data_IF_010867752778
#
_entry.id   IF_010867752778
#
_cell.length_a   1.000
_cell.length_b   1.000
_cell.length_c   1.000
_cell.angle_alpha   90.00
_cell.angle_beta   90.00
_cell.angle_gamma   90.00
#
_symmetry.space_group_name_H-M   'P 1'
#
loop_
_entity.id
_entity.type
_entity.pdbx_description
1 polymer ?
#
# COMPACT_ATOMS: atom_id res chain seq x y z
N UNK A 1 4.32 20.28 -65.55
CA UNK A 1 5.31 20.29 -63.95
C UNK A 1 4.92 20.96 -62.88
N UNK A 2 4.48 19.59 -62.06
CA UNK A 2 4.79 19.29 -61.04
C UNK A 2 5.20 20.91 -60.49
N UNK A 3 4.75 21.33 -59.14
CA UNK A 3 4.34 20.06 -57.85
C UNK A 3 3.35 20.83 -56.73
N UNK A 4 2.90 20.17 -56.47
CA UNK A 4 2.17 19.79 -54.80
C UNK A 4 3.42 19.94 -53.77
N UNK A 5 2.63 21.16 -53.17
CA UNK A 5 3.24 21.38 -51.61
C UNK A 5 2.48 21.04 -50.42
N UNK A 6 1.99 20.14 -50.00
CA UNK A 6 1.19 19.48 -49.06
C UNK A 6 2.18 20.54 -47.33
N UNK A 7 1.35 20.92 -46.99
CA UNK A 7 1.41 21.95 -45.87
C UNK A 7 0.55 20.42 -44.62
N UNK A 8 1.23 19.84 -44.37
CA UNK A 8 0.69 18.98 -43.38
C UNK A 8 0.44 19.46 -41.99
N UNK A 9 -0.38 18.77 -41.64
CA UNK A 9 -0.98 19.25 -40.21
C UNK A 9 0.34 18.97 -38.92
N UNK A 10 0.46 19.62 -38.46
CA UNK A 10 1.44 19.53 -37.27
C UNK A 10 0.33 19.43 -35.82
N UNK A 11 -0.49 18.38 -35.79
CA UNK A 11 -1.32 18.62 -34.66
C UNK A 11 -0.56 18.41 -33.15
N UNK A 12 -0.21 19.07 -32.74
CA UNK A 12 0.13 19.14 -31.36
C UNK A 12 -1.13 18.44 -30.33
N UNK A 13 -0.89 17.11 -30.00
CA UNK A 13 -1.24 16.48 -29.53
C UNK A 13 -1.14 16.60 -27.98
N UNK A 14 -1.81 17.76 -27.56
CA UNK A 14 -1.38 17.90 -25.74
C UNK A 14 -2.57 17.36 -25.33
N UNK A 15 -1.63 15.55 -25.12
CA UNK A 15 -2.17 14.85 -24.26
C UNK A 15 -2.33 15.47 -22.99
N UNK A 16 -3.80 15.65 -22.36
CA UNK A 16 -3.76 15.24 -20.49
C UNK A 16 -2.77 14.21 -20.39
N UNK A 17 -1.71 14.33 -19.59
CA UNK A 17 -0.76 13.26 -18.75
C UNK A 17 -1.95 12.52 -17.84
N UNK A 18 -2.68 11.37 -18.11
CA UNK A 18 -3.10 10.67 -16.88
C UNK A 18 -1.79 10.20 -17.03
N UNK A 19 -1.57 9.85 -15.66
CA UNK A 19 -0.10 9.22 -15.49
C UNK A 19 -0.49 7.84 -15.41
N UNK A 20 0.08 7.06 -16.30
CA UNK A 20 -0.12 5.82 -16.83
C UNK A 20 0.59 5.02 -15.55
N UNK A 21 -0.20 4.10 -14.76
CA UNK A 21 -0.18 3.37 -13.93
C UNK A 21 0.71 1.96 -14.21
N UNK A 22 1.73 1.78 -13.52
CA UNK A 22 2.41 0.88 -14.58
C UNK A 22 3.34 -0.25 -13.37
N UNK A 23 3.61 -1.74 -13.59
CA UNK A 23 3.60 -2.91 -12.87
C UNK A 23 5.60 -2.96 -13.52
N UNK A 24 6.04 -3.45 -12.52
CA UNK A 24 7.56 -3.71 -12.79
C UNK A 24 7.53 -5.06 -12.50
N UNK A 25 7.59 -5.58 -14.08
CA UNK A 25 7.17 -7.35 -14.15
C UNK A 25 9.02 -8.23 -13.85
N UNK A 26 10.16 -7.63 -13.57
CA UNK A 26 11.21 -7.78 -13.18
C UNK A 26 11.91 -7.17 -12.19
N UNK A 27 11.82 -8.01 -11.16
CA UNK A 27 12.47 -7.65 -10.25
C UNK A 27 14.29 -7.00 -10.06
N UNK A 28 14.83 -8.33 -11.14
CA UNK A 28 15.97 -7.83 -12.15
C UNK A 28 16.47 -6.25 -12.92
N UNK A 29 15.07 -6.19 -13.07
CA UNK A 29 15.71 -4.66 -13.74
C UNK A 29 16.18 -4.07 -12.44
N UNK A 30 15.98 -3.64 -10.97
CA UNK A 30 16.68 -2.80 -9.75
C UNK A 30 17.99 -3.15 -9.77
N UNK A 31 18.20 -4.63 -10.17
CA UNK A 31 19.77 -4.54 -10.59
C UNK A 31 20.58 -4.08 -11.27
N UNK A 32 19.87 -3.23 -12.30
CA UNK A 32 20.86 -2.50 -12.97
C UNK A 32 20.00 -1.08 -13.01
N UNK A 33 19.10 -0.46 -12.58
CA UNK A 33 18.50 0.50 -12.68
C UNK A 33 19.95 1.86 -12.19
N UNK A 34 19.75 2.35 -13.36
CA UNK A 34 20.54 3.72 -12.73
C UNK A 34 20.13 4.50 -11.92
N UNK A 35 21.27 5.39 -11.05
CA UNK A 35 21.06 6.35 -10.11
C UNK A 35 20.25 7.92 -11.10
N UNK A 36 19.03 8.32 -10.50
CA UNK A 36 18.52 9.50 -11.57
C UNK A 36 20.04 10.10 -11.78
N UNK A 37 20.58 10.98 -10.73
CA UNK A 37 21.79 11.93 -11.00
C UNK A 37 22.58 11.62 -11.88
N UNK A 38 23.06 10.16 -12.42
CA UNK A 38 23.99 9.98 -13.42
C UNK A 38 23.46 9.58 -14.30
N UNK A 39 22.15 9.47 -14.97
CA UNK A 39 21.64 9.93 -16.09
C UNK A 39 21.97 10.79 -17.10
N UNK A 40 22.91 10.60 -18.05
CA UNK A 40 22.92 12.21 -18.65
C UNK A 40 22.18 12.61 -19.84
N UNK A 41 21.67 13.39 -19.57
CA UNK A 41 20.60 14.50 -19.80
C UNK A 41 19.10 14.38 -19.74
N UNK A 42 19.04 13.75 -18.33
CA UNK A 42 18.01 13.45 -17.75
C UNK A 42 16.76 14.48 -17.29
N UNK A 43 17.73 15.66 -16.66
CA UNK A 43 17.21 16.92 -16.46
C UNK A 43 16.11 17.40 -17.51
N UNK A 44 16.86 17.60 -18.81
CA UNK A 44 16.44 18.28 -19.74
C UNK A 44 15.04 17.25 -20.66
N UNK A 45 15.29 16.21 -20.19
CA UNK A 45 14.58 15.09 -20.87
C UNK A 45 13.13 15.31 -19.90
N UNK A 46 13.24 15.64 -18.57
CA UNK A 46 12.23 15.64 -17.49
C UNK A 46 11.48 17.40 -17.95
N UNK A 47 12.21 17.93 -18.16
CA UNK A 47 11.67 19.43 -18.80
C UNK A 47 11.08 19.20 -19.81
N UNK A 48 11.78 18.48 -20.94
CA UNK A 48 10.82 18.35 -22.00
C UNK A 48 9.64 17.45 -21.93
N UNK A 49 9.89 16.67 -20.82
CA UNK A 49 8.41 16.13 -21.01
C UNK A 49 7.07 16.76 -20.04
N UNK A 50 7.57 18.44 -19.60
CA UNK A 50 6.68 18.94 -19.34
C UNK A 50 6.68 19.23 -17.31
N UNK A 51 7.78 18.60 -16.72
CA UNK A 51 7.59 18.52 -15.40
C UNK A 51 7.95 19.76 -14.49
N UNK A 52 7.03 19.84 -13.52
CA UNK A 52 7.62 21.23 -12.91
C UNK A 52 8.49 21.17 -12.11
N UNK A 53 9.67 22.75 -11.88
CA UNK A 53 11.30 22.60 -11.31
C UNK A 53 11.12 21.77 -10.01
N UNK A 54 9.95 21.78 -9.44
CA UNK A 54 10.04 20.55 -8.17
C UNK A 54 9.55 19.26 -8.14
N UNK A 55 8.99 18.85 -9.23
CA UNK A 55 8.91 17.42 -9.67
C UNK A 55 10.54 17.04 -10.09
N UNK A 56 10.71 17.73 -10.96
CA UNK A 56 11.92 17.43 -11.57
C UNK A 56 12.80 17.33 -10.16
N UNK A 57 13.97 18.13 -9.61
CA UNK A 57 14.31 18.34 -7.86
C UNK A 57 14.00 17.30 -7.35
N UNK A 58 12.27 16.54 -7.22
CA UNK A 58 11.87 15.06 -6.40
C UNK A 58 12.63 14.30 -7.16
N UNK A 59 12.56 14.02 -8.44
CA UNK A 59 13.16 12.98 -9.20
C UNK A 59 14.56 12.89 -9.36
N UNK A 60 15.29 13.65 -9.43
CA UNK A 60 16.83 13.78 -8.97
C UNK A 60 17.90 13.40 -7.85
N UNK A 61 16.44 13.93 -7.11
CA UNK A 61 16.87 14.10 -5.19
C UNK A 61 16.40 12.70 -4.76
N UNK A 62 15.46 11.75 -4.81
CA UNK A 62 14.86 10.67 -4.65
C UNK A 62 14.69 9.79 -5.30
N UNK A 63 15.66 9.91 -6.55
CA UNK A 63 16.13 8.56 -7.60
C UNK A 63 17.45 8.39 -7.73
N UNK A 64 17.74 8.23 -6.25
CA UNK A 64 19.34 7.47 -5.80
C UNK A 64 19.10 6.37 -5.06
N UNK A 65 20.00 5.30 -4.98
CA UNK A 65 19.87 3.86 -4.51
C UNK A 65 20.03 4.37 -3.33
N UNK A 66 20.88 5.64 -2.56
CA UNK A 66 21.15 5.68 -1.41
C UNK A 66 19.82 5.97 -0.56
N UNK A 67 18.61 6.35 -1.42
CA UNK A 67 17.24 6.97 -0.92
C UNK A 67 16.46 5.96 -0.83
N UNK A 68 16.81 5.17 -2.12
CA UNK A 68 15.95 3.82 -1.81
C UNK A 68 16.08 3.41 -0.30
N UNK A 69 14.36 2.48 -0.20
CA UNK A 69 14.29 2.13 1.21
C UNK A 69 15.41 0.56 0.74
N UNK A 70 16.22 0.11 2.61
CA UNK A 70 16.57 -0.30 2.77
C UNK A 70 16.76 -1.98 2.26
N UNK A 71 15.30 -2.75 1.77
CA UNK A 71 15.16 -3.49 1.02
C UNK A 71 15.64 -3.76 -0.32
N UNK A 72 15.32 -2.46 -0.87
CA UNK A 72 15.62 -2.25 -2.51
C UNK A 72 16.78 -1.92 -2.54
N UNK A 73 17.85 -1.68 -1.73
CA UNK A 73 19.45 -1.04 -1.35
C UNK A 73 19.99 -2.06 -1.63
N UNK A 74 19.99 -2.95 -0.46
CA UNK A 74 20.32 -4.39 -0.62
C UNK A 74 20.54 -5.59 -1.41
N UNK A 75 21.37 -6.00 -2.34
CA UNK A 75 21.23 -6.91 -3.41
C UNK A 75 20.27 -8.21 -2.34
N UNK A 76 21.12 -8.83 -1.41
CA UNK A 76 20.30 -9.87 -0.57
C UNK A 76 19.02 -9.63 -0.35
N UNK A 77 18.53 -8.69 -0.10
CA UNK A 77 17.00 -8.32 0.47
C UNK A 77 16.19 -8.07 -0.89
N UNK A 78 16.96 -7.50 -1.82
CA UNK A 78 16.22 -7.00 -3.23
C UNK A 78 16.17 -8.73 -3.64
N UNK A 79 16.86 -9.49 -3.64
CA UNK A 79 16.33 -10.99 -3.58
C UNK A 79 15.62 -11.90 -3.38
N UNK A 80 16.21 -11.37 -1.83
CA UNK A 80 14.82 -12.37 -0.41
C UNK A 80 13.42 -11.94 -1.17
N UNK A 81 13.43 -10.27 -1.81
CA UNK A 81 11.62 -9.66 -1.68
C UNK A 81 11.10 -9.62 -3.32
N UNK A 82 12.24 -10.35 -4.20
CA UNK A 82 12.02 -10.18 -5.74
C UNK A 82 10.11 -10.30 -6.03
N UNK A 83 9.81 -11.70 -5.64
CA UNK A 83 8.30 -11.03 -5.47
C UNK A 83 7.59 -10.29 -5.34
N UNK A 84 7.81 -9.81 -4.27
CA UNK A 84 7.35 -8.88 -3.85
C UNK A 84 7.26 -6.86 -4.54
N UNK A 85 8.29 -6.87 -5.52
CA UNK A 85 8.50 -5.74 -6.79
C UNK A 85 7.04 -5.91 -6.96
N UNK A 86 7.31 -7.00 -8.21
CA UNK A 86 5.57 -6.69 -8.46
C UNK A 86 4.13 -6.08 -8.09
N UNK A 87 4.05 -6.03 -6.60
CA UNK A 87 3.11 -5.64 -5.93
C UNK A 87 3.20 -3.95 -5.70
N UNK A 88 3.98 -3.40 -6.14
CA UNK A 88 4.20 -1.92 -6.51
C UNK A 88 3.31 -1.08 -6.95
N UNK A 89 2.58 0.02 -6.89
CA UNK A 89 1.84 0.46 -7.68
C UNK A 89 3.11 1.70 -7.91
N UNK A 90 3.43 1.61 -9.38
CA UNK A 90 3.63 2.64 -10.00
C UNK A 90 3.13 3.77 -11.36
N UNK A 91 4.04 5.08 -11.22
CA UNK A 91 3.15 5.73 -12.75
C UNK A 91 4.46 6.32 -13.52
N UNK A 92 4.24 5.95 -14.69
CA UNK A 92 4.94 6.29 -15.17
C UNK A 92 5.39 7.99 -15.40
N UNK A 93 6.17 8.62 -15.36
CA UNK A 93 6.44 10.12 -15.29
C UNK A 93 6.92 10.71 -16.49
N UNK A 94 7.97 10.03 -17.22
CA UNK A 94 8.21 10.38 -18.36
C UNK A 94 8.77 8.79 -19.24
N UNK A 95 8.96 8.73 -20.74
CA UNK A 95 9.95 7.66 -20.94
C UNK A 95 11.08 8.40 -22.00
N UNK A 96 12.66 8.17 -21.93
CA UNK A 96 13.26 8.66 -23.17
C UNK A 96 14.21 7.51 -23.02
N UNK A 97 15.22 8.06 -24.25
CA UNK A 97 15.76 7.35 -25.00
C UNK A 97 17.51 7.50 -24.38
N UNK A 98 18.06 6.34 -24.17
CA UNK A 98 19.61 6.19 -23.55
C UNK A 98 20.54 4.79 -24.37
N UNK A 99 21.58 5.18 -24.95
CA UNK A 99 22.03 4.43 -25.25
C UNK A 99 21.40 2.98 -26.66
N UNK A 100 20.41 3.68 -27.18
CA UNK A 100 19.42 3.48 -28.04
C UNK A 100 18.26 2.18 -27.20
N UNK A 101 18.40 2.35 -25.85
CA UNK A 101 17.62 1.75 -25.31
C UNK A 101 16.38 2.45 -24.42
N UNK A 102 15.50 2.24 -24.75
CA UNK A 102 13.98 2.82 -24.41
C UNK A 102 13.57 3.02 -22.65
N UNK A 103 14.28 3.79 -21.93
CA UNK A 103 14.20 3.89 -20.47
C UNK A 103 12.80 4.69 -19.79
N UNK A 104 12.23 4.24 -18.49
CA UNK A 104 11.45 4.75 -17.89
C UNK A 104 11.75 5.71 -16.42
N UNK A 105 11.10 6.45 -16.22
CA UNK A 105 11.08 7.02 -15.19
C UNK A 105 9.89 6.47 -14.16
N UNK A 106 9.98 6.00 -13.39
CA UNK A 106 8.81 5.39 -12.51
C UNK A 106 8.73 6.03 -11.48
N UNK A 107 7.68 6.58 -10.72
CA UNK A 107 7.04 7.45 -9.31
C UNK A 107 6.37 6.42 -8.61
N UNK A 108 6.61 5.69 -7.60
CA UNK A 108 6.36 4.79 -6.36
C UNK A 108 5.64 5.69 -5.25
N UNK A 109 4.64 6.30 -5.43
CA UNK A 109 4.07 6.99 -4.12
C UNK A 109 3.82 6.10 -3.01
N UNK A 110 4.53 6.93 -2.07
CA UNK A 110 4.55 6.13 -0.87
C UNK A 110 2.68 5.87 -0.41
N UNK A 111 1.85 6.62 -0.58
CA UNK A 111 0.68 7.20 0.15
C UNK A 111 -0.37 5.92 -1.03
N UNK A 112 0.05 5.40 -2.18
CA UNK A 112 -0.25 4.73 -2.96
C UNK A 112 -0.04 2.90 -2.66
N UNK A 113 1.01 2.75 -1.74
CA UNK A 113 2.34 1.82 -1.63
C UNK A 113 2.08 1.57 0.25
N UNK A 114 0.49 1.63 0.84
CA UNK A 114 0.35 1.50 2.15
C UNK A 114 0.06 -0.44 2.49
N UNK A 115 0.25 -0.72 1.01
CA UNK A 115 -0.10 -1.68 1.48
C UNK A 115 0.60 -3.03 1.59
N UNK A 116 1.89 -1.98 1.16
CA UNK A 116 3.34 -3.12 1.26
C UNK A 116 3.48 -3.18 2.72
N UNK A 117 4.17 -4.52 3.29
CA UNK A 117 4.89 -4.83 4.17
C UNK A 117 5.48 -4.00 5.13
N UNK A 118 5.90 -3.28 6.37
CA UNK A 118 6.30 -1.92 7.10
C UNK A 118 7.65 -2.11 6.53
N UNK A 119 8.72 -3.27 6.39
CA UNK A 119 9.95 -3.36 5.54
C UNK A 119 9.97 -3.59 4.57
N UNK A 120 8.95 -3.44 3.76
CA UNK A 120 9.45 -2.94 2.36
C UNK A 120 8.31 -1.83 1.61
N UNK A 121 7.40 -0.99 2.62
CA UNK A 121 7.02 0.01 2.64
C UNK A 121 7.44 1.37 2.48
N UNK A 122 7.67 2.19 1.00
CA UNK A 122 8.14 3.45 1.19
C UNK A 122 8.13 4.35 1.62
N UNK A 123 8.70 4.77 2.74
CA UNK A 123 8.40 6.02 3.24
C UNK A 123 8.08 7.54 2.95
N UNK A 124 8.73 7.42 1.56
CA UNK A 124 8.74 8.82 0.81
C UNK A 124 7.63 8.30 -0.37
N UNK A 125 7.89 9.36 -1.09
CA UNK A 125 7.66 8.86 -3.28
C UNK A 125 9.31 8.59 -3.79
N UNK A 126 9.48 7.28 -4.13
CA UNK A 126 10.51 6.67 -4.88
C UNK A 126 10.43 6.91 -6.30
N UNK A 127 11.32 7.04 -6.96
CA UNK A 127 11.94 7.66 -7.95
C UNK A 127 12.56 5.96 -8.99
N UNK A 128 12.39 5.28 -9.46
CA UNK A 128 13.60 4.25 -10.33
C UNK A 128 13.32 4.87 -11.77
N UNK A 129 14.53 4.75 -12.33
CA UNK A 129 14.85 4.94 -13.90
C UNK A 129 15.13 3.78 -14.10
N UNK A 130 14.15 2.95 -15.28
CA UNK A 130 14.21 1.36 -15.11
C UNK A 130 13.95 1.27 -16.87
N UNK A 131 14.16 0.41 -17.52
CA UNK A 131 14.34 -0.16 -19.00
C UNK A 131 12.54 -0.43 -19.50
N UNK A 132 12.02 0.12 -20.53
CA UNK A 132 10.74 0.21 -20.57
C UNK A 132 10.15 -1.49 -20.69
N UNK A 133 11.15 -1.66 -20.76
CA UNK A 133 10.67 -3.50 -20.64
C UNK A 133 10.51 -4.38 -19.43
N UNK A 134 11.22 -3.62 -18.52
CA UNK A 134 10.54 -4.02 -17.11
C UNK A 134 9.40 -3.69 -16.94
N UNK A 135 8.57 -2.74 -17.36
CA UNK A 135 7.38 -2.51 -17.18
C UNK A 135 6.45 -2.74 -17.93
N UNK A 136 5.28 -2.89 -17.22
CA UNK A 136 4.05 -3.53 -17.82
C UNK A 136 3.00 -2.07 -17.85
N UNK A 137 1.92 -1.97 -18.45
CA UNK A 137 1.44 -0.96 -18.78
C UNK A 137 -0.13 -1.56 -18.28
N UNK A 138 -0.96 -0.95 -16.39
CA UNK A 138 -1.42 -1.48 -16.23
C UNK A 138 -2.64 -1.05 -17.28
N UNK A 139 -3.57 -1.75 -18.07
CA UNK A 139 -4.69 -1.02 -18.52
C UNK A 139 -5.92 -0.97 -17.32
N UNK A 140 -6.23 0.52 -17.48
CA UNK A 140 -6.89 1.09 -16.03
C UNK A 140 -8.16 0.71 -16.21
N UNK A 141 -8.62 -0.41 -16.90
CA UNK A 141 -9.77 -1.11 -16.82
C UNK A 141 -9.68 -1.84 -14.99
N UNK A 142 -8.47 -2.27 -14.37
CA UNK A 142 -8.49 -3.06 -13.05
C UNK A 142 -8.58 -1.53 -12.38
N UNK A 143 -9.83 -0.60 -12.41
CA UNK A 143 -9.55 0.06 -10.81
C UNK A 143 -9.60 -1.18 -9.73
N UNK A 144 -8.12 -0.62 -9.26
CA UNK A 144 -7.90 -1.39 -8.71
C UNK A 144 -9.42 -1.07 -6.96
N UNK A 145 -9.51 -1.90 -6.70
CA UNK A 145 -10.64 -1.35 -6.14
C UNK A 145 -10.01 -0.64 -4.73
N UNK A 146 -10.63 0.35 -4.38
CA UNK A 146 -10.34 2.09 -3.72
C UNK A 146 -9.82 0.71 -2.20
N UNK A 147 -8.29 1.00 -1.82
CA UNK A 147 -8.17 0.80 -0.79
C UNK A 147 -9.18 1.15 0.53
N UNK A 148 -9.62 0.08 0.95
CA UNK A 148 -10.21 0.34 1.33
C UNK A 148 -9.25 1.02 3.11
N UNK A 149 -10.08 2.17 3.98
CA UNK A 149 -9.09 2.61 5.01
C UNK A 149 -9.94 1.66 6.11
N UNK A 150 -10.78 0.66 5.82
CA UNK A 150 -11.26 0.32 6.75
C UNK A 150 -13.00 0.08 7.17
N UNK A 151 -13.51 -0.37 7.26
CA UNK A 151 -15.38 -0.18 7.32
C UNK A 151 -15.68 0.95 8.33
N UNK A 152 -16.75 1.21 7.86
CA UNK A 152 -17.20 2.72 8.70
C UNK A 152 -17.44 1.69 10.20
N UNK A 153 -17.06 3.02 11.17
CA UNK A 153 -17.23 2.14 12.49
C UNK A 153 -18.46 3.08 13.30
N UNK A 154 -18.99 4.78 12.86
CA UNK A 154 -19.54 5.34 13.67
C UNK A 154 -21.12 5.05 13.65
N UNK A 155 -21.58 4.33 12.89
CA UNK A 155 -22.96 3.75 13.10
C UNK A 155 -22.87 2.46 14.04
N UNK A 156 -22.23 1.76 14.30
CA UNK A 156 -21.71 0.76 14.90
C UNK A 156 -21.84 0.17 16.11
N UNK A 157 -22.96 -0.55 16.44
CA UNK A 157 -23.04 -0.86 18.46
C UNK A 157 -21.42 -0.77 18.90
N UNK A 158 -21.43 -0.32 20.18
CA UNK A 158 -20.17 0.04 21.08
C UNK A 158 -19.99 -0.99 21.49
N UNK A 159 -18.81 -1.38 21.40
CA UNK A 159 -18.08 -2.92 22.18
C UNK A 159 -17.34 -2.59 23.33
N UNK A 160 -17.34 -3.64 24.26
CA UNK A 160 -16.24 -3.35 25.40
C UNK A 160 -15.81 -4.72 25.67
N UNK A 161 -14.28 -4.81 25.66
CA UNK A 161 -14.14 -6.09 25.85
C UNK A 161 -13.44 -6.16 27.29
N UNK A 162 -14.62 -7.55 28.17
CA UNK A 162 -14.90 -7.72 29.28
C UNK A 162 -13.66 -9.16 29.42
N UNK A 163 -12.77 -10.04 28.17
CA UNK A 163 -12.55 -10.82 29.24
C UNK A 163 -11.21 -10.83 27.72
N UNK A 164 -10.05 -10.37 27.65
CA UNK A 164 -8.66 -10.02 27.30
C UNK A 164 -8.23 -11.25 26.62
N UNK A 165 -8.10 -12.30 27.10
CA UNK A 165 -7.64 -13.85 26.62
C UNK A 165 -8.03 -14.20 26.01
N UNK A 166 -10.05 -14.22 26.18
CA UNK A 166 -10.60 -15.20 24.75
C UNK A 166 -10.09 -13.76 22.90
N UNK A 167 -9.60 -13.49 22.99
CA UNK A 167 -9.05 -12.95 21.61
C UNK A 167 -8.26 -14.26 20.92
N UNK A 168 -8.88 -14.19 19.55
CA UNK A 168 -8.02 -15.08 18.40
C UNK A 168 -6.77 -14.66 17.63
N UNK A 169 -6.10 -14.57 18.10
CA UNK A 169 -4.24 -13.59 17.76
C UNK A 169 -4.24 -14.16 16.06
N UNK A 170 -4.63 -15.20 16.23
CA UNK A 170 -4.16 -16.40 15.17
C UNK A 170 -5.35 -16.82 14.15
N UNK A 171 -6.29 -16.26 14.16
CA UNK A 171 -7.22 -16.71 13.27
C UNK A 171 -7.55 -16.57 11.91
N UNK A 172 -7.43 -16.91 10.89
CA UNK A 172 -7.52 -17.49 9.78
C UNK A 172 -8.83 -16.92 9.07
N UNK A 173 -8.97 -15.54 9.38
CA UNK A 173 -10.38 -15.22 8.49
C UNK A 173 -11.27 -15.77 7.27
N UNK A 174 -9.74 -15.59 6.14
CA UNK A 174 -9.60 -15.98 4.84
C UNK A 174 -10.16 -16.94 4.85
N UNK A 175 -9.90 -18.46 5.28
CA UNK A 175 -10.41 -19.37 5.31
C UNK A 175 -11.15 -20.15 5.69
N UNK A 176 -12.50 -18.74 6.57
CA UNK A 176 -13.54 -19.24 7.24
C UNK A 176 -14.58 -18.56 5.80
N UNK A 177 -14.95 -19.42 5.60
CA UNK A 177 -16.50 -18.71 4.39
C UNK A 177 -18.21 -18.18 5.34
N UNK A 178 -17.85 -18.46 6.78
CA UNK A 178 -19.56 -18.01 7.15
C UNK A 178 -18.64 -16.92 7.73
N UNK A 179 -17.10 -16.57 8.64
CA UNK A 179 -16.93 -15.49 8.59
C UNK A 179 -16.83 -14.37 7.51
N UNK A 180 -16.30 -14.97 6.53
CA UNK A 180 -16.66 -13.99 4.85
C UNK A 180 -17.89 -13.71 4.87
N UNK A 181 -18.98 -14.71 4.46
CA UNK A 181 -20.67 -13.92 4.83
C UNK A 181 -21.08 -13.20 5.39
N UNK A 182 -20.69 -13.26 7.07
CA UNK A 182 -21.27 -12.45 8.14
C UNK A 182 -20.94 -11.61 7.84
N UNK A 183 -19.49 -11.16 7.56
CA UNK A 183 -18.87 -9.55 7.06
C UNK A 183 -19.34 -8.86 5.55
N UNK A 184 -19.73 -9.48 4.94
CA UNK A 184 -20.20 -9.17 3.93
C UNK A 184 -22.07 -8.49 4.31
N UNK A 185 -22.83 -9.81 4.84
CA UNK A 185 -23.56 -9.18 5.76
C UNK A 185 -23.33 -8.24 6.00
N UNK A 186 -23.01 -7.76 7.21
CA UNK A 186 -22.55 -6.38 7.73
C UNK A 186 -22.52 -5.47 6.95
N UNK A 187 -22.87 -5.20 5.48
CA UNK A 187 -22.59 -4.19 5.15
C UNK A 187 -21.25 -3.65 4.31
N UNK A 188 -20.03 -5.05 4.65
CA UNK A 188 -18.56 -4.58 4.50
C UNK A 188 -18.53 -5.03 2.63
N UNK A 189 -18.09 -4.25 1.98
CA UNK A 189 -17.53 -3.90 0.72
C UNK A 189 -16.38 -5.02 0.90
N UNK A 190 -15.76 -5.80 -0.56
CA UNK A 190 -14.54 -6.19 -0.60
C UNK A 190 -13.81 -6.04 -0.13
N UNK A 191 -12.82 -5.06 -0.55
CA UNK A 191 -11.89 -4.41 -0.10
C UNK A 191 -12.05 -3.95 1.51
N UNK A 192 -12.75 -3.64 1.96
CA UNK A 192 -13.05 -3.42 3.54
C UNK A 192 -12.47 -4.99 4.34
N UNK A 193 -13.60 -6.14 3.71
CA UNK A 193 -13.00 -7.73 3.86
C UNK A 193 -11.98 -7.75 3.79
N UNK A 194 -11.30 -7.66 2.84
CA UNK A 194 -10.02 -7.74 2.51
C UNK A 194 -9.02 -7.08 3.55
N UNK A 195 -9.33 -5.63 3.78
CA UNK A 195 -8.30 -5.19 4.87
C UNK A 195 -8.57 -5.67 6.36
N UNK A 196 -9.74 -6.43 6.07
CA UNK A 196 -10.16 -7.13 7.94
C UNK A 196 -8.98 -8.25 7.67
N UNK A 197 -9.33 -8.99 7.01
CA UNK A 197 -8.68 -10.20 7.08
C UNK A 197 -7.16 -10.04 7.18
N UNK A 198 -6.42 -9.04 6.33
CA UNK A 198 -4.97 -8.40 6.98
C UNK A 198 -4.92 -8.35 8.05
N UNK A 199 -5.18 -7.48 8.43
CA UNK A 199 -5.19 -6.98 10.30
C UNK A 199 -5.68 -7.61 11.17
N UNK A 200 -6.59 -8.23 10.90
CA UNK A 200 -6.76 -9.12 12.36
C UNK A 200 -6.15 -10.33 12.59
N UNK A 201 -5.39 -10.07 11.94
CA UNK A 201 -3.96 -11.35 12.60
C UNK A 201 -2.80 -10.49 13.73
N UNK A 202 -2.10 -11.18 14.42
CA UNK A 202 -1.60 -10.85 15.41
C UNK A 202 -0.24 -10.23 15.09
N UNK A 203 0.49 -10.94 13.55
CA UNK A 203 1.59 -10.52 13.12
C UNK A 203 1.21 -9.30 12.57
N UNK A 204 0.47 -8.85 12.34
CA UNK A 204 -0.08 -7.08 12.10
C UNK A 204 -0.55 -6.29 12.97
N UNK A 205 -0.49 -6.19 13.90
CA UNK A 205 -1.24 -5.43 15.46
C UNK A 205 0.14 -4.67 15.90
N UNK A 206 0.35 -3.65 16.26
CA UNK A 206 1.18 -3.17 17.02
C UNK A 206 2.25 -4.24 18.28
N UNK A 207 3.28 -3.23 17.84
CA UNK A 207 4.48 -4.75 18.90
C UNK A 207 4.42 -4.64 20.10
N UNK A 208 3.91 -4.15 20.86
CA UNK A 208 3.42 -4.57 22.17
C UNK A 208 2.38 -5.63 22.23
N UNK A 209 1.20 -6.10 21.58
CA UNK A 209 0.44 -6.75 21.47
C UNK A 209 0.64 -8.15 20.22
N UNK A 210 1.43 -8.11 18.90
CA UNK A 210 1.63 -8.70 18.22
C UNK A 210 2.26 -10.16 18.47
N UNK A 211 2.59 -10.73 19.87
CA UNK A 211 2.44 -11.67 20.11
C UNK A 211 1.66 -12.09 21.25
N UNK A 212 1.83 -13.61 22.11
CA UNK A 212 1.07 -13.55 23.04
C UNK A 212 1.67 -13.23 24.06
N UNK A 213 3.21 -13.33 24.26
CA UNK A 213 3.96 -13.36 25.25
C UNK A 213 4.29 -11.54 25.60
N UNK A 214 3.75 -10.64 24.86
CA UNK A 214 4.41 -9.37 25.30
C UNK A 214 2.72 -9.07 25.08
N UNK A 215 1.68 -9.53 24.96
CA UNK A 215 0.48 -9.05 24.99
C UNK A 215 -0.33 -9.10 26.54
N UNK A 216 0.36 -10.69 26.83
CA UNK A 216 -0.03 -10.73 28.34
C UNK A 216 -0.04 -10.10 29.81
N UNK A 217 1.42 -8.85 29.43
CA UNK A 217 1.58 -7.99 30.58
C UNK A 217 0.32 -6.58 30.27
N UNK A 218 -0.31 -6.39 28.99
CA UNK A 218 -1.27 -5.71 28.76
C UNK A 218 -2.42 -6.00 28.59
N UNK A 219 -2.92 -7.48 29.02
CA UNK A 219 -4.26 -7.53 29.14
C UNK A 219 -4.96 -6.83 29.97
N UNK A 220 -4.51 -6.65 31.33
CA UNK A 220 -5.46 -5.65 32.06
C UNK A 220 -6.13 -4.20 31.11
N UNK A 221 -5.35 -3.75 30.34
CA UNK A 221 -5.51 -2.53 29.41
C UNK A 221 -6.15 -2.90 28.20
N UNK A 222 -6.75 -3.90 27.99
CA UNK A 222 -7.32 -4.15 26.58
C UNK A 222 -8.93 -3.46 26.65
N UNK A 223 -9.68 -3.35 27.90
CA UNK A 223 -10.89 -2.78 28.16
C UNK A 223 -10.88 -1.55 27.80
N UNK A 224 -10.00 -0.89 27.58
CA UNK A 224 -10.03 0.47 27.26
C UNK A 224 -9.63 0.96 25.86
N UNK A 225 -9.91 -0.02 24.69
CA UNK A 225 -9.74 -0.07 23.76
C UNK A 225 -11.39 0.34 23.32
N UNK A 226 -11.57 1.24 22.86
CA UNK A 226 -12.88 2.04 22.08
C UNK A 226 -13.21 0.89 20.96
N UNK A 227 -13.88 0.16 21.06
CA UNK A 227 -14.08 -1.11 20.03
C UNK A 227 -15.69 -0.72 19.68
N UNK A 228 -15.61 -1.38 18.31
CA UNK A 228 -16.92 -1.25 17.82
C UNK A 228 -17.57 -2.09 17.01
N UNK A 229 -18.65 -2.86 17.00
CA UNK A 229 -19.47 -4.24 16.17
C UNK A 229 -18.62 -4.40 14.73
N UNK A 230 -17.97 -5.17 14.06
CA UNK A 230 -18.06 -4.93 12.86
C UNK A 230 -19.02 -6.19 12.28
N UNK A 231 -18.30 -7.37 12.69
CA UNK A 231 -19.51 -8.72 12.30
C UNK A 231 -20.05 -9.70 13.80
N UNK A 232 -20.86 -10.73 13.72
CA UNK A 232 -20.79 -11.32 14.33
C UNK A 232 -21.27 -12.91 13.55
N UNK A 233 -20.29 -14.15 14.01
CA UNK A 233 -20.81 -15.16 13.74
C UNK A 233 -20.38 -16.63 14.36
N UNK A 234 -21.52 -17.41 14.60
CA UNK A 234 -21.33 -18.77 15.89
C UNK A 234 -21.48 -17.92 16.65
N UNK A 235 -19.83 -18.61 17.12
CA UNK A 235 -19.33 -17.56 18.73
C UNK A 235 -18.69 -16.35 18.54
N UNK A 236 -18.38 -16.25 17.62
CA UNK A 236 -17.14 -15.06 17.48
C UNK A 236 -18.08 -13.68 17.25
N UNK A 237 -17.35 -12.85 17.52
CA UNK A 237 -17.33 -11.17 17.09
C UNK A 237 -16.32 -10.49 16.42
N UNK A 238 -16.55 -10.25 15.49
CA UNK A 238 -15.12 -9.38 14.98
C UNK A 238 -15.72 -7.64 15.56
N UNK A 239 -14.48 -7.24 16.01
CA UNK A 239 -14.35 -5.60 16.09
C UNK A 239 -13.34 -4.65 15.56
N UNK A 240 -14.00 -3.87 15.72
CA UNK A 240 -13.30 -2.15 14.69
C UNK A 240 -12.80 -1.66 15.89
N UNK A 241 -11.11 -1.56 15.93
CA UNK A 241 -11.02 -0.91 16.89
C UNK A 241 -10.12 0.82 15.91
N UNK A 242 -11.39 1.63 16.07
CA UNK A 242 -10.48 2.54 15.17
C UNK A 242 -9.52 3.89 15.40
N UNK A 243 -8.46 3.84 14.55
CA UNK A 243 -7.14 4.91 14.88
C UNK A 243 -7.33 6.02 15.96
N UNK A 244 -8.91 6.49 15.36
CA UNK A 244 -9.00 8.23 15.54
C UNK A 244 -9.30 8.09 17.44
N UNK A 245 -10.01 6.80 17.74
CA UNK A 245 -10.39 6.72 19.23
C UNK A 245 -9.56 6.01 19.85
N UNK A 246 -8.42 5.78 19.76
CA UNK A 246 -7.20 5.00 20.67
C UNK A 246 -6.27 5.32 20.45
N UNK A 247 -6.13 6.88 19.91
CA UNK A 247 -4.88 7.38 20.05
C UNK A 247 -4.14 8.09 21.17
N UNK A 248 -4.63 7.76 22.29
CA UNK A 248 -4.68 8.09 23.89
C UNK A 248 -4.01 6.64 24.58
N UNK A 249 -3.95 5.69 23.99
CA UNK A 249 -3.77 4.12 24.83
C UNK A 249 -2.01 3.85 24.70
N UNK A 250 -1.74 3.45 25.37
CA UNK A 250 -0.01 3.40 25.27
C UNK A 250 0.35 3.06 24.38
N UNK A 251 1.40 3.33 24.23
CA UNK A 251 2.70 3.61 22.74
C UNK A 251 2.43 2.00 22.18
N UNK A 252 2.87 0.98 23.31
CA UNK A 252 2.59 -0.37 23.00
C UNK A 252 1.52 -1.18 22.25
N UNK A 253 0.37 -0.52 22.00
CA UNK A 253 -0.88 -0.96 22.30
C UNK A 253 -1.78 0.28 20.84
N UNK A 254 -0.89 1.34 20.87
CA UNK A 254 -1.76 1.99 19.82
C UNK A 254 -1.76 1.40 18.15
N UNK A 255 -2.81 1.72 18.03
CA UNK A 255 -3.23 1.53 16.50
C UNK A 255 -2.50 2.37 15.64
N UNK A 256 -1.79 2.19 14.65
CA UNK A 256 -1.50 3.26 13.58
C UNK A 256 -1.94 3.09 12.03
N UNK A 257 -3.23 2.41 12.55
CA UNK A 257 -4.30 1.74 11.24
C UNK A 257 -5.25 1.51 12.53
N UNK A 258 -7.03 1.42 11.51
CA UNK A 258 -7.62 0.50 11.97
C UNK A 258 -7.28 -0.65 12.38
N UNK A 259 -7.82 -1.34 13.93
CA UNK A 259 -7.14 -2.55 13.84
C UNK A 259 -8.50 -3.35 13.89
N UNK A 260 -8.13 -4.74 13.79
CA UNK A 260 -9.27 -5.65 13.82
C UNK A 260 -9.07 -6.57 14.78
N UNK A 261 -9.99 -7.39 15.64
CA UNK A 261 -9.78 -8.42 16.43
C UNK A 261 -11.15 -9.39 17.05
N UNK A 262 -10.63 -10.63 16.67
CA UNK A 262 -11.53 -11.47 16.92
C UNK A 262 -11.46 -12.18 18.11
N UNK A 263 -12.92 -11.88 18.47
CA UNK A 263 -13.18 -12.69 20.45
C UNK A 263 -14.26 -13.36 19.83
N UNK A 264 -14.28 -14.37 20.53
CA UNK A 264 -15.50 -14.98 21.63
C UNK A 264 -16.52 -14.09 21.66
N UNK A 265 -17.76 -14.22 21.52
CA UNK A 265 -18.97 -13.53 21.72
C UNK A 265 -19.28 -13.47 22.83
N UNK A 266 -18.76 -14.12 23.79
CA UNK A 266 -19.01 -14.07 25.53
C UNK A 266 -17.74 -13.29 26.20
N UNK A 267 -16.66 -12.52 25.37
CA UNK A 267 -15.63 -12.02 25.77
C UNK A 267 -15.99 -10.40 25.68
N UNK A 268 -17.17 -10.03 25.38
CA UNK A 268 -17.45 -8.85 24.83
C UNK A 268 -18.53 -8.62 25.13
N UNK A 269 -18.99 -7.25 25.44
CA UNK A 269 -20.25 -6.98 26.05
C UNK A 269 -20.68 -5.22 25.07
N UNK A 270 -21.79 -5.58 24.42
CA UNK A 270 -22.28 -4.33 23.73
C UNK A 270 -23.28 -3.18 23.74
N UNK A 271 -23.41 -2.17 23.77
CA UNK A 271 -23.79 -1.17 23.82
C UNK A 271 -25.06 -0.30 23.05
#
# INVERSE_FOLDING_TARGET
MRSLSLFSCLALLNGMYAQQEVKITSARALDQAPEARNVPGLPDTLRAAGLAEQELAAVIENGDHADWPDFLRQDSLRAAHAPSVANYVGFRVCRFMQDSLAHAVVRIPAKNNIHMPEGLRPTADLYLVLPDTALALMDGRQKHPALSRGPRWDNRPKAKIIKADDVYGTYDLSADSTAMTAMSRSGMSKPEIDAVVFRSTERNWPEGIDNFHKRTPLMGEFPKYSAYLGASWADKVLLIVPVEKNKDLPVAMRPYMDLYFVYNASAVKFY
#
